data_IF_085117709081
#
_entry.id   IF_085117709081
#
_cell.length_a   1.000
_cell.length_b   1.000
_cell.length_c   1.000
_cell.angle_alpha   90.00
_cell.angle_beta   90.00
_cell.angle_gamma   90.00
#
_symmetry.space_group_name_H-M   'P 1'
#
loop_
_entity.id
_entity.type
_entity.pdbx_description
1 polymer ?
#
# COMPACT_ATOMS: atom_id res chain seq x y z
N UNK A 1 31.02 -43.92 1.27
CA UNK A 1 31.06 -42.74 0.32
C UNK A 1 29.74 -42.93 -0.08
N UNK A 2 29.10 -43.51 -0.80
CA UNK A 2 27.91 -43.40 -1.47
C UNK A 2 26.93 -42.57 -0.69
N UNK A 3 26.62 -43.07 0.39
CA UNK A 3 25.56 -42.24 1.81
C UNK A 3 26.11 -40.94 1.61
N UNK A 4 26.99 -40.33 1.92
CA UNK A 4 27.46 -39.16 2.01
C UNK A 4 27.16 -37.52 0.92
N UNK A 5 26.96 -38.61 -0.43
CA UNK A 5 26.29 -38.01 -1.25
C UNK A 5 24.82 -37.95 -1.58
N UNK A 6 24.34 -39.13 -1.39
CA UNK A 6 22.92 -38.71 -1.64
C UNK A 6 22.47 -37.85 0.19
N UNK A 7 22.84 -37.73 0.87
CA UNK A 7 22.52 -36.94 2.28
C UNK A 7 22.90 -35.34 2.19
N UNK A 8 23.78 -35.42 1.04
CA UNK A 8 24.22 -33.91 0.36
C UNK A 8 23.11 -33.23 -0.71
N UNK A 9 22.74 -34.34 -1.68
CA UNK A 9 21.82 -34.00 -2.34
C UNK A 9 20.25 -33.82 -2.01
N UNK A 10 20.03 -33.98 -0.74
CA UNK A 10 18.72 -34.17 -0.30
C UNK A 10 18.35 -33.04 0.34
N UNK A 11 19.60 -32.31 1.31
CA UNK A 11 19.48 -30.52 1.56
C UNK A 11 19.55 -29.78 0.66
N UNK A 12 20.16 -30.11 -0.62
CA UNK A 12 20.01 -28.98 -1.57
C UNK A 12 18.60 -28.50 -1.84
N UNK A 13 17.95 -29.57 -1.52
CA UNK A 13 16.26 -29.76 -2.37
C UNK A 13 16.20 -28.80 -1.60
N UNK A 14 15.85 -28.65 -0.50
CA UNK A 14 14.77 -28.33 1.15
C UNK A 14 15.14 -27.10 0.88
N UNK A 15 16.86 -26.44 0.38
CA UNK A 15 16.89 -24.83 0.74
C UNK A 15 16.29 -23.93 -0.51
N UNK A 16 15.35 -24.72 -1.37
CA UNK A 16 14.84 -23.38 -2.32
C UNK A 16 13.65 -23.41 -2.17
N UNK A 17 12.60 -23.46 -1.05
CA UNK A 17 11.05 -23.12 -0.73
C UNK A 17 11.28 -22.15 0.05
N UNK A 18 11.80 -20.93 -0.01
CA UNK A 18 11.68 -19.72 0.65
C UNK A 18 11.43 -18.51 -0.23
N UNK A 19 11.49 -18.93 -1.38
CA UNK A 19 11.99 -17.74 -2.35
C UNK A 19 10.32 -17.11 -2.36
N UNK A 20 9.06 -17.21 -2.59
CA UNK A 20 8.11 -16.71 -2.91
C UNK A 20 7.03 -16.28 -1.51
N UNK A 21 7.82 -15.15 -0.96
CA UNK A 21 6.60 -14.09 -0.41
C UNK A 21 6.49 -13.20 -1.11
N UNK A 22 5.30 -13.64 -1.86
CA UNK A 22 4.42 -12.35 -2.75
C UNK A 22 5.02 -10.85 -2.51
N UNK A 23 5.54 -10.03 -3.24
CA UNK A 23 6.21 -8.83 -3.18
C UNK A 23 4.70 -8.18 -2.90
N UNK A 24 4.01 -8.00 -2.47
CA UNK A 24 2.69 -6.67 -2.40
C UNK A 24 3.34 -5.89 -2.87
N UNK A 25 3.32 -5.03 -4.42
CA UNK A 25 4.10 -3.57 -4.84
C UNK A 25 3.18 -3.04 -4.70
N UNK A 26 1.53 -2.54 -4.13
CA UNK A 26 0.86 -1.23 -4.11
C UNK A 26 1.49 -1.08 -2.66
N UNK A 27 1.65 0.10 -2.48
CA UNK A 27 2.02 0.84 -0.85
C UNK A 27 1.42 2.38 -0.87
N UNK A 28 0.06 2.36 -0.15
CA UNK A 28 -0.57 3.54 0.39
C UNK A 28 0.67 4.14 2.08
N UNK A 29 0.63 5.78 1.82
CA UNK A 29 1.12 5.81 2.66
C UNK A 29 0.94 7.56 2.72
N UNK A 30 0.90 7.80 3.90
CA UNK A 30 0.68 9.51 4.42
C UNK A 30 2.02 10.15 4.11
N UNK A 31 2.57 11.66 3.79
CA UNK A 31 3.18 12.76 3.83
C UNK A 31 3.16 14.07 4.19
N UNK A 32 3.02 14.29 5.66
CA UNK A 32 3.03 15.58 5.98
C UNK A 32 4.19 16.17 6.26
N UNK A 33 4.07 17.45 6.09
CA UNK A 33 5.24 18.40 5.76
C UNK A 33 5.19 19.03 7.14
N UNK A 34 6.54 19.02 7.79
CA UNK A 34 7.03 19.54 9.25
C UNK A 34 5.75 21.50 9.47
N UNK A 35 4.97 21.23 10.35
CA UNK A 35 4.36 22.61 9.93
C UNK A 35 3.10 22.79 9.56
N UNK A 36 2.26 21.82 8.76
CA UNK A 36 1.09 21.85 8.00
C UNK A 36 0.70 21.20 8.90
N UNK A 37 -1.03 21.30 8.75
CA UNK A 37 -1.91 20.82 9.29
C UNK A 37 -2.13 19.73 8.37
N UNK A 38 -2.14 19.47 7.10
CA UNK A 38 -2.53 18.53 5.96
C UNK A 38 -2.10 17.64 6.00
N UNK A 39 -2.53 16.59 5.61
CA UNK A 39 -1.94 15.00 5.47
C UNK A 39 -2.27 14.36 4.15
N UNK A 40 -1.28 14.75 3.41
CA UNK A 40 -1.21 14.18 1.99
C UNK A 40 -1.46 12.73 1.90
N UNK A 41 -2.31 12.21 1.19
CA UNK A 41 -1.77 10.54 0.94
C UNK A 41 -1.64 10.04 -0.51
N UNK A 42 -0.04 9.43 -0.41
CA UNK A 42 0.30 8.99 -2.05
C UNK A 42 0.07 7.18 -2.22
N UNK A 43 0.31 7.26 -3.55
CA UNK A 43 0.54 5.68 -3.72
C UNK A 43 1.92 5.28 -4.29
N UNK A 44 2.57 4.26 -4.19
CA UNK A 44 3.38 3.37 -4.95
C UNK A 44 3.17 1.97 -6.05
N UNK A 45 3.24 2.22 -7.23
CA UNK A 45 3.08 0.83 -7.86
C UNK A 45 4.06 0.29 -8.84
N UNK A 46 4.98 -0.40 -7.79
CA UNK A 46 6.14 -0.90 -8.30
C UNK A 46 6.11 -2.10 -9.72
N UNK A 47 4.93 -2.53 -9.75
CA UNK A 47 4.50 -3.97 -10.69
C UNK A 47 4.73 -3.07 -12.13
N UNK A 48 4.40 -3.91 -13.10
CA UNK A 48 4.36 -3.67 -14.41
C UNK A 48 2.66 -3.91 -14.84
N UNK A 49 1.81 -4.08 -14.16
CA UNK A 49 0.70 -4.25 -14.37
C UNK A 49 -0.09 -2.67 -13.97
N UNK A 50 -1.09 -2.31 -14.26
CA UNK A 50 -2.24 -1.26 -13.39
C UNK A 50 -2.38 -1.84 -12.42
N UNK A 51 -3.42 -1.47 -11.12
CA UNK A 51 -3.48 -1.62 -10.32
C UNK A 51 -5.35 -0.75 -9.45
N UNK A 52 -6.40 -1.21 -9.44
CA UNK A 52 -7.26 -0.48 -9.59
C UNK A 52 -7.68 -0.08 -8.05
N UNK A 53 -7.03 0.85 -7.50
CA UNK A 53 -7.47 1.32 -5.88
C UNK A 53 -8.67 1.59 -5.27
N UNK A 54 -9.23 1.09 -4.26
CA UNK A 54 -10.03 1.70 -3.43
C UNK A 54 -9.84 2.13 -2.30
N UNK A 55 -10.45 3.38 -1.90
CA UNK A 55 -9.94 3.40 -0.52
C UNK A 55 -11.69 3.83 0.19
N UNK A 56 -11.24 3.67 1.25
CA UNK A 56 -12.61 3.80 2.32
C UNK A 56 -12.61 4.18 3.39
N UNK A 57 -13.31 5.50 3.76
CA UNK A 57 -12.89 5.63 5.90
C UNK A 57 -13.96 5.35 6.55
N UNK A 58 -13.25 4.10 7.05
CA UNK A 58 -14.26 3.64 8.42
C UNK A 58 -14.54 4.65 9.95
N UNK A 59 -13.07 4.77 9.81
CA UNK A 59 -13.53 6.00 10.91
C UNK A 59 -12.58 7.45 10.29
N UNK A 60 -13.81 8.54 10.62
CA UNK A 60 -13.43 9.66 9.87
C UNK A 60 -13.91 11.06 10.46
N UNK A 61 -12.97 11.14 12.27
CA UNK A 61 -13.56 12.31 12.73
C UNK A 61 -12.28 13.20 12.83
N UNK A 62 -13.27 14.52 12.78
CA UNK A 62 -12.96 15.58 12.84
C UNK A 62 -12.08 16.09 11.86
N UNK A 63 -11.89 15.42 10.58
CA UNK A 63 -11.07 15.46 9.14
C UNK A 63 -11.92 15.63 7.77
N UNK A 64 -11.81 16.38 7.08
CA UNK A 64 -12.14 16.37 5.73
C UNK A 64 -11.05 16.15 4.75
N UNK A 65 -11.76 15.51 3.49
CA UNK A 65 -10.80 14.94 2.71
C UNK A 65 -11.47 15.84 1.56
N UNK A 66 -10.29 16.28 0.36
CA UNK A 66 -10.40 17.11 -1.12
C UNK A 66 -10.92 15.85 -1.50
N UNK A 67 -11.11 14.80 -1.46
CA UNK A 67 -11.89 13.88 -2.43
C UNK A 67 -13.46 13.45 -1.89
N UNK A 68 -14.27 12.77 -2.62
CA UNK A 68 -15.36 12.19 -2.03
C UNK A 68 -14.73 10.47 -1.51
N UNK A 69 -15.56 10.04 -0.85
CA UNK A 69 -15.76 9.04 -0.14
C UNK A 69 -16.64 7.85 -0.58
N UNK A 70 -16.61 6.89 -1.02
CA UNK A 70 -15.11 5.99 -1.13
C UNK A 70 -14.22 6.67 -2.15
N UNK A 71 -13.06 6.66 -2.18
CA UNK A 71 -12.46 7.35 -3.42
C UNK A 71 -12.15 6.06 -4.57
N UNK A 72 -11.78 6.08 -5.85
CA UNK A 72 -11.33 5.13 -6.55
C UNK A 72 -10.40 5.42 -7.71
N UNK A 73 -9.25 5.30 -8.08
CA UNK A 73 -7.98 5.38 -8.83
C UNK A 73 -7.41 4.32 -9.52
N UNK A 74 -6.93 4.37 -10.51
CA UNK A 74 -5.86 3.78 -10.86
C UNK A 74 -4.21 4.01 -11.15
N UNK A 75 -3.68 3.11 -10.21
CA UNK A 75 -2.36 2.77 -10.47
C UNK A 75 -1.74 2.86 -11.50
N UNK A 76 -0.82 3.53 -11.99
CA UNK A 76 -0.43 3.52 -13.33
C UNK A 76 1.15 2.25 -12.94
N UNK A 77 1.47 1.89 -13.94
CA UNK A 77 2.98 0.56 -13.56
C UNK A 77 3.86 1.78 -13.55
N UNK A 78 4.97 0.90 -12.89
CA UNK A 78 5.82 1.69 -12.61
C UNK A 78 6.12 3.02 -11.81
N UNK A 79 4.77 3.28 -10.87
CA UNK A 79 4.68 4.86 -10.36
C UNK A 79 5.00 5.02 -9.23
N UNK A 80 5.90 5.89 -8.90
CA UNK A 80 6.03 6.39 -7.69
C UNK A 80 5.10 7.56 -6.88
N UNK A 81 5.21 7.70 -5.86
CA UNK A 81 4.13 8.78 -5.40
C UNK A 81 2.83 9.48 -6.02
N UNK A 82 2.30 8.78 -6.53
CA UNK A 82 0.55 9.02 -7.16
C UNK A 82 -0.11 9.26 -6.29
N UNK A 83 -0.32 10.86 -6.08
CA UNK A 83 -1.36 11.66 -5.39
C UNK A 83 -2.40 10.79 -5.57
N UNK A 84 -3.55 10.67 -4.08
CA UNK A 84 -4.36 10.22 -4.09
C UNK A 84 -5.13 11.11 -3.46
N UNK A 85 -5.35 11.68 -1.89
CA UNK A 85 -6.15 12.57 -1.59
C UNK A 85 -5.55 13.29 -0.32
N UNK A 86 -5.88 14.16 0.17
CA UNK A 86 -5.30 15.28 1.27
C UNK A 86 -6.40 15.63 1.97
N UNK A 87 -6.00 15.35 4.10
CA UNK A 87 -6.83 15.37 4.46
C UNK A 87 -6.89 16.76 5.56
N UNK A 88 -7.76 17.42 6.19
CA UNK A 88 -7.50 18.60 6.96
C UNK A 88 -8.28 18.40 8.00
N UNK A 89 -8.06 19.12 9.15
CA UNK A 89 -8.50 18.75 10.45
C UNK A 89 -9.70 19.86 10.41
N UNK A 90 -10.80 19.58 10.80
CA UNK A 90 -12.27 20.64 10.57
C UNK A 90 -12.12 21.70 11.94
N UNK A 91 -11.41 21.31 12.86
CA UNK A 91 -11.54 21.95 14.26
C UNK A 91 -9.79 21.55 14.45
N UNK A 92 -9.29 22.86 14.42
CA UNK A 92 -7.80 22.79 14.71
C UNK A 92 -7.65 22.61 15.88
N UNK A 93 -7.76 21.99 16.72
CA UNK A 93 -7.74 21.41 18.81
C UNK A 93 -8.19 20.31 19.62
N UNK A 94 -9.18 19.98 18.47
CA UNK A 94 -10.02 18.47 18.54
C UNK A 94 -9.18 17.45 18.23
N UNK A 95 -9.11 16.57 19.24
CA UNK A 95 -8.61 15.07 18.43
C UNK A 95 -8.81 14.84 17.25
N UNK A 96 -8.61 14.30 16.28
CA UNK A 96 -8.92 13.45 15.18
C UNK A 96 -8.45 12.14 15.02
N UNK A 97 -9.59 11.33 14.87
CA UNK A 97 -9.98 9.94 14.34
C UNK A 97 -9.52 9.38 12.93
N UNK A 98 -8.42 8.36 12.33
CA UNK A 98 -8.61 8.11 10.88
C UNK A 98 -8.57 6.35 11.26
N UNK A 99 -9.04 5.63 10.35
CA UNK A 99 -8.97 4.70 10.15
C UNK A 99 -9.49 4.01 8.42
N UNK A 100 -8.38 4.31 7.66
CA UNK A 100 -8.65 3.57 6.41
C UNK A 100 -8.24 1.95 5.96
N UNK A 101 -9.72 1.73 5.12
CA UNK A 101 -9.43 0.14 4.80
C UNK A 101 -8.79 0.77 3.08
N UNK A 102 -7.99 -0.05 2.56
CA UNK A 102 -7.45 0.46 0.85
C UNK A 102 -7.91 -1.45 1.10
N UNK A 103 -8.11 -1.87 -0.33
CA UNK A 103 -8.48 -2.25 -1.12
C UNK A 103 -8.05 -2.09 -2.53
N UNK A 104 -7.32 -3.42 -3.46
CA UNK A 104 -6.62 -3.40 -4.58
C UNK A 104 -6.73 -4.58 -5.69
N UNK A 105 -6.83 -4.38 -6.94
CA UNK A 105 -7.29 -5.04 -7.60
C UNK A 105 -6.30 -5.23 -8.76
N UNK A 106 -5.63 -6.25 -9.60
CA UNK A 106 -5.01 -6.17 -10.78
C UNK A 106 -5.64 -6.89 -11.98
N UNK A 107 -5.71 -5.98 -12.48
CA UNK A 107 -6.13 -6.01 -14.06
C UNK A 107 -6.11 -4.87 -14.95
N UNK A 108 -6.79 -5.08 -15.86
CA UNK A 108 -7.45 -3.98 -17.17
C UNK A 108 -8.61 -3.40 -16.56
N UNK A 109 -8.19 -1.71 -16.66
CA UNK A 109 -8.81 -0.30 -15.54
C UNK A 109 -10.34 -0.74 -16.45
#
# INVERSE_FOLDING_TARGET
MKALIIFLALLLVTSCSSAFAGEEKVKVYPLQEKGKREIRYYADNLNYSPYQLKIDFVVFENLKSDKDVPFFTVLKPRSKKQYLFTLHSVNPGSSSQLRIQSSHSMGDP
#
